data_IF_098204448294
#
_entry.id   IF_098204448294
#
_cell.length_a   1.000
_cell.length_b   1.000
_cell.length_c   1.000
_cell.angle_alpha   90.00
_cell.angle_beta   90.00
_cell.angle_gamma   90.00
#
_symmetry.space_group_name_H-M   'P 1'
#
loop_
_entity.id
_entity.type
_entity.pdbx_description
1 polymer ?
#
# COMPACT_ATOMS: atom_id res chain seq x y z
N UNK A 1 6.86 -11.83 -20.17
CA UNK A 1 5.91 -11.08 -20.57
C UNK A 1 5.37 -9.84 -21.55
N UNK A 2 4.69 -9.92 -22.21
CA UNK A 2 4.24 -8.90 -22.89
C UNK A 2 3.76 -7.52 -22.91
N UNK A 3 4.15 -6.46 -23.86
CA UNK A 3 3.56 -5.65 -23.17
C UNK A 3 1.72 -5.46 -23.04
N UNK A 4 1.54 -6.49 -24.04
CA UNK A 4 -0.13 -6.41 -23.56
C UNK A 4 -0.19 -6.58 -22.31
N UNK A 5 0.59 -7.77 -22.03
CA UNK A 5 -0.12 -8.36 -20.58
C UNK A 5 0.15 -7.15 -19.49
N UNK A 6 1.11 -6.43 -19.46
CA UNK A 6 1.38 -5.35 -18.67
C UNK A 6 0.34 -4.60 -18.36
N UNK A 7 -0.33 -4.05 -19.72
CA UNK A 7 -1.17 -3.24 -19.87
C UNK A 7 -2.65 -3.57 -19.44
N UNK A 8 -2.66 -5.09 -19.66
CA UNK A 8 -3.92 -5.80 -19.17
C UNK A 8 -4.28 -6.00 -17.33
N UNK A 9 -2.83 -5.58 -17.01
CA UNK A 9 -2.75 -6.44 -15.47
C UNK A 9 -3.02 -4.33 -14.98
N UNK A 10 -2.70 -3.41 -15.82
CA UNK A 10 -2.60 -2.12 -15.30
C UNK A 10 -4.17 -1.42 -15.40
N UNK A 11 -4.66 -1.85 -16.24
CA UNK A 11 -6.23 -1.72 -16.39
C UNK A 11 -6.93 -2.43 -15.55
N UNK A 12 -6.86 -3.61 -15.19
CA UNK A 12 -7.52 -4.63 -13.86
C UNK A 12 -7.08 -3.13 -12.39
N UNK A 13 -6.06 -3.47 -11.96
CA UNK A 13 -5.76 -2.37 -11.19
C UNK A 13 -6.43 -0.91 -10.84
N UNK A 14 -6.39 -0.39 -12.02
CA UNK A 14 -7.02 0.88 -12.30
C UNK A 14 -8.44 0.90 -12.03
N UNK A 15 -9.06 -0.02 -12.24
CA UNK A 15 -10.44 -0.50 -11.98
C UNK A 15 -10.89 -0.70 -10.38
N UNK A 16 -9.96 -1.65 -9.91
CA UNK A 16 -9.93 -2.50 -8.66
C UNK A 16 -9.77 -0.70 -7.64
N UNK A 17 -8.75 -0.11 -8.12
CA UNK A 17 -8.62 1.11 -7.50
C UNK A 17 -9.71 2.23 -7.21
N UNK A 18 -10.30 2.29 -8.43
CA UNK A 18 -11.32 2.90 -8.68
C UNK A 18 -13.03 2.52 -7.92
N UNK A 19 -12.85 1.31 -7.67
CA UNK A 19 -14.07 0.65 -6.95
C UNK A 19 -13.87 1.27 -5.27
N UNK A 20 -12.60 0.98 -4.81
CA UNK A 20 -12.38 2.03 -3.78
C UNK A 20 -12.44 2.87 -3.48
N UNK A 21 -12.00 3.75 -4.30
CA UNK A 21 -12.03 5.24 -4.23
C UNK A 21 -13.44 5.22 -4.50
N UNK A 22 -14.45 5.03 -4.85
CA UNK A 22 -15.99 5.09 -5.34
C UNK A 22 -16.43 4.76 -3.46
N UNK A 23 -15.95 3.69 -2.69
CA UNK A 23 -16.61 3.46 -1.45
C UNK A 23 -15.87 4.37 -1.08
N UNK A 24 -14.78 4.70 -0.64
CA UNK A 24 -14.16 5.98 0.12
C UNK A 24 -15.06 7.71 -0.16
N UNK A 25 -15.59 7.94 -1.54
CA UNK A 25 -16.20 8.88 -1.91
C UNK A 25 -17.72 9.15 -1.22
N UNK A 26 -18.60 8.02 -0.91
CA UNK A 26 -19.32 7.84 -1.16
C UNK A 26 -19.65 8.05 0.85
N UNK A 27 -18.95 6.96 1.38
CA UNK A 27 -18.45 7.45 3.13
C UNK A 27 -18.25 8.83 3.35
N UNK A 28 -17.68 9.63 2.54
CA UNK A 28 -16.94 10.74 3.03
C UNK A 28 -17.90 11.77 2.65
N UNK A 29 -18.39 11.64 1.22
CA UNK A 29 -18.98 12.37 0.38
C UNK A 29 -18.16 13.69 0.12
N UNK A 30 -17.19 13.07 -0.42
CA UNK A 30 -16.06 14.26 -1.38
C UNK A 30 -15.67 13.14 -2.04
N UNK A 31 -15.04 13.79 -3.03
CA UNK A 31 -14.09 12.80 -4.57
C UNK A 31 -13.30 13.14 -4.35
N UNK A 32 -12.07 12.06 -4.42
CA UNK A 32 -11.06 11.66 -4.04
C UNK A 32 -10.41 11.22 -5.89
N UNK A 33 -9.16 12.33 -6.03
CA UNK A 33 -8.58 11.89 -7.16
C UNK A 33 -8.28 10.69 -7.74
N UNK A 34 -7.91 10.30 -8.54
CA UNK A 34 -7.59 8.84 -8.94
C UNK A 34 -6.13 9.34 -8.83
N UNK A 35 -5.09 8.14 -8.20
CA UNK A 35 -4.13 8.40 -7.83
C UNK A 35 -3.06 8.36 -9.01
N UNK A 36 -1.52 8.44 -9.54
CA UNK A 36 -0.94 7.82 -10.28
C UNK A 36 -0.72 6.33 -9.89
N UNK A 37 -0.71 5.01 -10.34
CA UNK A 37 -0.25 4.11 -10.24
C UNK A 37 0.73 3.53 -11.25
N UNK A 38 1.75 2.94 -10.58
CA UNK A 38 2.79 2.56 -11.51
C UNK A 38 3.77 1.28 -11.01
N UNK A 39 4.20 0.28 -11.66
CA UNK A 39 4.54 -0.93 -11.17
C UNK A 39 6.13 -0.83 -11.45
N UNK A 40 6.77 -0.41 -10.09
CA UNK A 40 7.88 0.06 -10.06
C UNK A 40 8.40 -0.09 -8.78
N UNK A 41 7.84 -0.58 -8.03
CA UNK A 41 8.05 -0.80 -6.14
C UNK A 41 9.11 -2.30 -7.20
N UNK A 42 10.13 -2.27 -6.17
CA UNK A 42 11.19 -3.33 -5.93
C UNK A 42 11.29 -4.07 -4.81
N UNK A 43 11.85 -4.97 -4.99
CA UNK A 43 12.17 -5.85 -3.43
C UNK A 43 11.08 -6.34 -2.61
N UNK A 44 10.87 -6.37 -1.57
CA UNK A 44 10.08 -7.66 -1.01
C UNK A 44 8.49 -6.30 -0.48
N UNK A 45 8.84 -5.49 -0.70
CA UNK A 45 7.81 -4.42 -0.59
C UNK A 45 6.48 -4.43 -1.29
N UNK A 46 5.29 -4.96 -1.18
CA UNK A 46 4.51 -5.38 -2.25
C UNK A 46 3.71 -4.07 -2.84
N UNK A 47 3.79 -2.66 -2.42
CA UNK A 47 3.07 -1.70 -2.33
C UNK A 47 3.79 -0.02 -1.58
N UNK A 48 3.60 0.87 -2.07
CA UNK A 48 4.25 1.57 -1.54
C UNK A 48 3.09 3.02 -1.87
N UNK A 49 2.69 3.94 -0.84
CA UNK A 49 1.69 5.11 -1.09
C UNK A 49 2.49 6.39 -1.13
N UNK A 50 2.52 7.08 -1.98
CA UNK A 50 3.43 8.32 -1.74
C UNK A 50 2.28 9.65 -1.30
N UNK A 51 2.29 9.42 -0.72
CA UNK A 51 1.13 10.80 -0.05
C UNK A 51 1.26 12.07 -0.25
N UNK A 52 2.24 12.68 -0.33
CA UNK A 52 2.28 13.88 -1.11
C UNK A 52 2.07 14.27 -2.41
N UNK A 53 2.54 13.22 -3.12
CA UNK A 53 2.50 13.25 -4.59
C UNK A 53 1.33 11.97 -5.45
N UNK A 54 0.85 11.87 -4.35
CA UNK A 54 -0.49 11.22 -4.73
C UNK A 54 -0.50 9.81 -5.61
N UNK A 55 0.44 8.91 -5.50
CA UNK A 55 1.21 7.82 -6.23
C UNK A 55 0.88 6.90 -5.22
N UNK A 56 0.66 5.38 -6.31
CA UNK A 56 0.89 4.33 -5.79
C UNK A 56 1.97 3.35 -6.69
N UNK A 57 3.02 2.71 -5.86
CA UNK A 57 3.56 2.23 -6.82
C UNK A 57 3.50 0.42 -6.44
N UNK A 58 3.45 -0.04 -7.11
CA UNK A 58 2.90 -1.86 -6.77
C UNK A 58 4.64 -2.50 -7.47
N UNK A 59 4.75 -3.69 -6.94
CA UNK A 59 5.52 -4.54 -7.20
C UNK A 59 5.16 -5.73 -8.06
N UNK A 60 5.54 -5.37 -9.41
CA UNK A 60 5.26 -6.03 -10.73
C UNK A 60 5.51 -7.64 -10.19
N UNK A 61 7.22 -8.20 -9.67
CA UNK A 61 7.12 -9.24 -9.52
C UNK A 61 5.94 -10.29 -8.63
N UNK A 62 6.40 -9.50 -7.24
CA UNK A 62 5.18 -9.71 -6.17
C UNK A 62 3.82 -10.18 -7.17
N UNK A 63 3.16 -9.21 -7.89
CA UNK A 63 1.58 -9.05 -8.04
C UNK A 63 1.52 -10.45 -9.30
N UNK A 64 2.52 -10.65 -9.59
CA UNK A 64 2.59 -12.02 -10.89
C UNK A 64 2.20 -12.78 -10.16
N UNK A 65 2.89 -13.24 -8.71
CA UNK A 65 2.73 -14.32 -8.31
C UNK A 65 1.48 -14.59 -7.45
N UNK A 66 0.51 -13.56 -6.84
CA UNK A 66 -0.20 -12.86 -5.91
C UNK A 66 -0.88 -12.23 -6.10
N UNK A 67 -1.25 -12.35 -7.29
CA UNK A 67 -2.44 -11.31 -8.07
C UNK A 67 -4.10 -11.23 -7.03
N UNK A 68 -4.30 -12.44 -6.40
CA UNK A 68 -5.59 -11.79 -5.25
C UNK A 68 -5.45 -11.06 -4.13
N UNK A 69 -3.99 -11.58 -3.51
CA UNK A 69 -3.94 -10.70 -2.73
C UNK A 69 -3.74 -8.92 -2.47
N UNK A 70 -3.09 -8.76 -4.05
CA UNK A 70 -2.92 -7.49 -4.54
C UNK A 70 -4.21 -7.01 -4.59
N UNK A 71 -5.23 -7.66 -5.54
CA UNK A 71 -5.99 -7.25 -5.52
C UNK A 71 -7.56 -7.05 -4.20
N UNK A 72 -6.70 -7.67 -3.26
CA UNK A 72 -8.03 -8.35 -2.27
C UNK A 72 -7.56 -7.43 -1.22
N UNK A 73 -5.92 -7.15 -0.99
CA UNK A 73 -5.26 -6.11 0.30
C UNK A 73 -3.93 -5.07 0.03
N UNK A 74 -3.28 -5.40 -0.77
CA UNK A 74 -2.77 -4.74 -1.20
C UNK A 74 -2.86 -3.27 -2.34
N UNK A 75 -3.61 -3.25 -2.95
CA UNK A 75 -4.14 -2.33 -3.79
C UNK A 75 -5.41 -1.70 -2.46
N UNK A 76 -6.07 -1.87 -2.01
CA UNK A 76 -7.18 -1.47 -0.91
C UNK A 76 -6.19 -0.35 0.29
N UNK A 77 -4.86 -1.11 0.63
CA UNK A 77 -3.85 -1.11 1.70
C UNK A 77 -3.64 0.22 1.52
N UNK A 78 -2.88 0.48 0.31
CA UNK A 78 -2.72 1.59 -0.49
C UNK A 78 -3.25 2.71 -0.54
N UNK A 79 -4.27 2.72 -1.27
CA UNK A 79 -5.61 3.51 -1.41
C UNK A 79 -6.18 3.88 0.15
N UNK A 80 -6.04 3.07 1.08
CA UNK A 80 -6.78 3.89 2.63
C UNK A 80 -5.16 4.38 2.82
N UNK A 81 -3.92 4.65 3.12
CA UNK A 81 -3.28 5.72 3.04
C UNK A 81 -3.61 6.92 2.49
N UNK A 82 -3.89 6.80 1.34
CA UNK A 82 -4.04 8.00 0.65
C UNK A 82 -5.14 8.96 1.17
N UNK A 83 -6.54 8.18 1.32
CA UNK A 83 -7.65 8.70 1.73
C UNK A 83 -7.51 9.09 3.41
N UNK A 84 -6.88 8.48 4.18
CA UNK A 84 -6.76 8.59 5.45
C UNK A 84 -5.79 10.61 5.42
N UNK A 85 -4.71 10.34 4.70
CA UNK A 85 -4.33 11.40 4.29
C UNK A 85 -4.59 12.43 3.93
N UNK A 86 -5.85 12.52 2.88
CA UNK A 86 -7.00 13.79 1.96
C UNK A 86 -7.63 13.71 3.56
N UNK A 87 -8.41 13.11 4.08
CA UNK A 87 -9.23 13.03 5.25
C UNK A 87 -8.73 13.86 6.11
N UNK A 88 -7.58 13.07 7.14
CA UNK A 88 -7.46 13.34 8.68
C UNK A 88 -5.87 14.39 8.40
N UNK A 89 -5.04 14.63 7.18
CA UNK A 89 -3.99 14.64 6.81
C UNK A 89 -2.54 13.70 7.53
N UNK A 90 -1.97 14.46 8.20
CA UNK A 90 -0.58 13.73 8.79
C UNK A 90 -1.10 12.62 10.28
N UNK A 91 -1.04 11.22 9.69
CA UNK A 91 -1.60 10.75 11.24
C UNK A 91 -0.89 9.45 10.41
N UNK A 92 -0.46 8.56 11.98
CA UNK A 92 -0.15 7.47 12.68
C UNK A 92 -0.26 6.18 11.21
N UNK A 93 0.58 5.61 10.21
CA UNK A 93 -0.06 5.03 9.42
C UNK A 93 -0.95 4.13 9.45
N UNK A 94 -0.45 3.07 10.10
CA UNK A 94 -1.36 1.94 10.50
C UNK A 94 -2.33 2.07 11.78
N UNK A 95 -2.72 3.37 11.98
CA UNK A 95 -3.20 3.99 13.03
C UNK A 95 -5.04 3.54 12.99
N UNK A 96 -5.66 4.22 14.02
CA UNK A 96 -7.02 4.27 14.06
C UNK A 96 -7.96 4.64 12.68
N UNK A 97 -7.49 5.84 12.09
CA UNK A 97 -7.78 6.35 10.99
C UNK A 97 -7.99 4.99 9.93
N UNK A 98 -6.81 4.45 9.81
CA UNK A 98 -6.30 3.64 8.73
C UNK A 98 -7.22 2.56 8.83
N UNK A 99 -7.17 2.17 9.90
CA UNK A 99 -7.78 0.77 10.39
C UNK A 99 -8.99 0.78 10.13
N UNK A 100 -9.76 1.68 10.19
CA UNK A 100 -11.71 2.04 9.79
C UNK A 100 -11.25 2.41 8.99
N UNK A 101 -11.06 3.02 8.15
CA UNK A 101 -11.21 2.97 6.36
C UNK A 101 -11.18 1.76 5.62
N UNK A 102 -10.09 0.54 6.53
CA UNK A 102 -10.09 -0.94 5.61
C UNK A 102 -10.65 -1.13 6.09
N UNK A 103 -11.37 -1.24 7.62
CA UNK A 103 -12.80 -2.48 8.07
C UNK A 103 -14.23 -1.49 7.90
N UNK A 104 -14.62 -0.56 8.27
CA UNK A 104 -15.94 0.31 7.47
C UNK A 104 -15.98 0.54 6.67
N UNK A 105 -15.34 1.23 5.68
CA UNK A 105 -15.32 1.64 4.68
C UNK A 105 -15.16 0.47 3.18
N UNK A 106 -14.14 -0.22 3.77
CA UNK A 106 -13.55 -1.06 2.19
C UNK A 106 -14.32 -2.60 3.08
N UNK A 107 -14.40 -2.90 4.13
CA UNK A 107 -15.24 -3.96 4.38
C UNK A 107 -13.60 -5.26 4.61
N UNK A 108 -12.93 -4.83 5.01
CA UNK A 108 -11.78 -5.84 5.04
C UNK A 108 -11.14 -5.40 6.20
N UNK A 109 -10.42 -6.89 6.72
CA UNK A 109 -9.88 -6.83 7.89
C UNK A 109 -8.61 -6.34 7.73
N UNK A 110 -8.09 -5.10 8.29
CA UNK A 110 -6.78 -4.15 8.68
C UNK A 110 -5.78 -5.24 8.72
N UNK A 111 -4.92 -5.46 7.69
CA UNK A 111 -3.16 -6.05 7.77
C UNK A 111 -2.36 -5.76 8.00
N UNK A 112 -1.58 -5.47 8.42
CA UNK A 112 -0.02 -4.83 8.02
C UNK A 112 1.01 -5.46 7.39
N UNK A 113 0.90 -6.93 7.39
CA UNK A 113 1.73 -7.63 7.32
C UNK A 113 1.09 -8.35 5.98
N UNK A 114 1.36 -9.43 5.51
CA UNK A 114 0.80 -10.01 4.39
C UNK A 114 1.74 -11.71 4.37
N UNK A 115 1.19 -11.99 3.59
CA UNK A 115 1.53 -14.10 3.60
C UNK A 115 2.15 -14.10 1.97
N UNK A 116 2.53 -13.34 0.81
CA UNK A 116 2.62 -13.76 -0.35
C UNK A 116 3.89 -14.42 -0.56
N UNK A 117 4.16 -15.47 -1.38
CA UNK A 117 4.90 -15.62 -2.03
C UNK A 117 6.15 -14.50 -2.47
N UNK A 118 7.35 -14.33 -1.92
CA UNK A 118 8.39 -13.22 -2.23
C UNK A 118 9.76 -14.08 -2.08
N UNK A 119 9.56 -15.53 -3.04
CA UNK A 119 10.94 -16.51 -3.33
C UNK A 119 11.42 -15.34 -4.72
N UNK A 120 10.80 -15.15 -5.40
CA UNK A 120 11.44 -14.29 -6.71
C UNK A 120 12.00 -13.04 -6.30
N UNK A 121 11.53 -12.64 -5.23
CA UNK A 121 12.25 -11.24 -4.91
C UNK A 121 13.70 -11.42 -3.79
N UNK A 122 13.93 -12.32 -3.07
CA UNK A 122 14.97 -12.87 -2.77
C UNK A 122 14.93 -12.23 -0.78
N UNK A 123 16.77 -12.95 -0.52
CA UNK A 123 16.80 -12.87 0.74
C UNK A 123 15.76 -13.36 1.42
N UNK A 124 15.45 -12.42 3.33
CA UNK A 124 15.26 -13.01 4.33
C UNK A 124 13.39 -13.24 3.80
N UNK A 125 12.81 -13.90 4.25
CA UNK A 125 11.32 -13.85 4.03
C UNK A 125 10.77 -13.51 5.31
N UNK A 126 10.02 -11.86 5.79
CA UNK A 126 9.58 -11.48 6.31
C UNK A 126 7.98 -10.98 5.73
N UNK A 127 7.13 -11.77 6.44
CA UNK A 127 5.49 -11.28 6.01
C UNK A 127 4.87 -10.07 5.86
N UNK A 128 5.78 -9.08 6.17
CA UNK A 128 5.17 -7.27 6.10
C UNK A 128 5.53 -6.42 5.05
N UNK A 129 4.87 -5.71 4.90
CA UNK A 129 4.55 -4.49 3.68
C UNK A 129 5.22 -3.28 5.01
N UNK A 130 6.18 -2.87 3.67
CA UNK A 130 6.84 -1.85 3.97
C UNK A 130 6.18 -0.89 3.39
N UNK A 131 5.97 0.51 3.78
CA UNK A 131 5.27 0.81 3.53
C UNK A 131 5.07 1.81 3.58
N UNK A 132 5.02 2.26 4.30
CA UNK A 132 3.84 3.74 4.59
C UNK A 132 5.47 4.81 4.35
N UNK A 133 4.54 5.81 4.32
CA UNK A 133 5.83 6.73 4.26
C UNK A 133 6.90 7.18 5.53
N UNK A 134 6.62 6.50 6.62
CA UNK A 134 7.68 6.69 7.73
C UNK A 134 8.54 5.24 7.87
N UNK A 135 8.56 4.31 6.81
CA UNK A 135 9.48 3.51 6.35
C UNK A 135 10.45 4.19 5.13
N UNK A 136 10.36 4.81 4.85
CA UNK A 136 11.55 5.27 3.84
C UNK A 136 12.18 6.15 5.59
N UNK A 137 12.17 6.00 6.66
CA UNK A 137 13.36 5.86 7.53
C UNK A 137 13.80 5.16 7.21
N UNK A 138 15.61 5.57 7.04
CA UNK A 138 16.29 4.68 6.94
C UNK A 138 16.62 3.66 7.62
N UNK A 139 17.42 2.22 6.94
CA UNK A 139 17.47 1.08 7.83
C UNK A 139 18.33 1.59 9.18
N UNK A 140 19.28 2.83 8.98
CA UNK A 140 20.37 2.94 9.83
C UNK A 140 19.01 3.64 11.38
N UNK A 141 18.15 4.30 10.90
CA UNK A 141 17.25 4.50 11.62
C UNK A 141 16.64 3.46 12.68
N UNK A 142 15.92 2.52 11.65
CA UNK A 142 15.22 1.42 12.59
C UNK A 142 16.24 0.61 13.07
N UNK A 143 17.72 0.72 12.65
CA UNK A 143 18.38 -0.18 13.77
C UNK A 143 18.74 0.24 15.21
N UNK A 144 18.70 1.66 14.76
CA UNK A 144 19.19 2.62 16.25
C UNK A 144 17.93 2.60 17.18
N UNK A 145 16.83 2.15 16.54
CA UNK A 145 15.51 2.63 17.13
C UNK A 145 15.52 1.19 18.11
N UNK A 146 15.45 -0.23 17.16
CA UNK A 146 16.00 -1.73 17.70
C UNK A 146 17.15 -1.93 18.87
N UNK A 147 17.90 -0.92 18.78
CA UNK A 147 19.08 -0.98 19.95
C UNK A 147 18.96 -0.26 20.98
N UNK A 148 17.48 0.44 21.06
CA UNK A 148 17.26 1.32 22.78
C UNK A 148 17.59 2.46 21.95
N UNK A 149 18.00 2.90 21.23
CA UNK A 149 18.52 4.67 20.88
C UNK A 149 16.55 5.79 20.83
N UNK A 150 16.88 6.27 21.79
CA UNK A 150 15.23 6.71 21.88
C UNK A 150 15.32 8.00 20.93
N UNK A 151 16.53 8.48 20.12
CA UNK A 151 16.71 10.00 19.67
C UNK A 151 15.48 9.93 18.31
N UNK A 152 14.88 8.88 18.00
CA UNK A 152 13.76 8.62 16.54
C UNK A 152 12.67 8.23 17.11
N UNK A 153 12.16 8.97 17.66
CA UNK A 153 10.48 8.28 18.04
C UNK A 153 10.13 9.69 17.80
#
# INVERSE_FOLDING_TARGET
MTSNSRLSELVQIEVIASHYLSLASRYFKREFNHPKITLDQRGKCAGTARLLSWHIRLNPVLLQDNQAEFEQEVIPHEIAHLVVHAVWGRVKPHGAEWQMVMRDVFGITPRTTHRMDISKVQGSVYPYQCDCQQHQLSIRRHRAFMRGDRKYH
#
